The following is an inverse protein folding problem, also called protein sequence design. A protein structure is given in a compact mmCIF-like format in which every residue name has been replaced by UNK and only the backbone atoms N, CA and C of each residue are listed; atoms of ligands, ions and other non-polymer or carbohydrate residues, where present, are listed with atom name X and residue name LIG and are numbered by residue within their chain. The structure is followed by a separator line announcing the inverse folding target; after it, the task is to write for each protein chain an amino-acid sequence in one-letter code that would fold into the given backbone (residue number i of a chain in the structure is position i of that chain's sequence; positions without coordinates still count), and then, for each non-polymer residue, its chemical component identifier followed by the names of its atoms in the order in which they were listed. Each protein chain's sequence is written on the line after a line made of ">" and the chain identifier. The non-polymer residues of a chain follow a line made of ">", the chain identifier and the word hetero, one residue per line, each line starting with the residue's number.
data_IF_359245590172
#
_entry.id   IF_359245590172
#
_cell.length_a   1.000
_cell.length_b   1.000
_cell.length_c   1.000
_cell.angle_alpha   90.00
_cell.angle_beta   90.00
_cell.angle_gamma   90.00
#
_symmetry.space_group_name_H-M   'P 1'
#
loop_
_entity.id
_entity.type
_entity.pdbx_description
1 polymer ?
#
# COMPACT_ATOMS: atom_id res chain seq x y z
N UNK A 1 11.82 6.20 22.42
CA UNK A 1 12.20 6.42 20.78
C UNK A 1 13.58 5.66 20.67
N UNK A 2 13.54 4.25 20.18
CA UNK A 2 14.54 3.53 19.18
C UNK A 2 14.70 4.12 18.30
N UNK A 3 15.78 4.70 17.72
CA UNK A 3 16.13 4.93 16.48
C UNK A 3 16.58 3.77 15.75
N UNK A 4 15.62 3.27 15.09
CA UNK A 4 15.92 2.22 14.28
C UNK A 4 16.98 2.19 13.43
N UNK A 5 18.20 1.21 13.05
CA UNK A 5 19.58 1.99 12.77
C UNK A 5 18.77 0.39 11.78
N UNK A 6 18.56 1.38 10.14
CA UNK A 6 18.65 0.23 8.94
C UNK A 6 19.95 -0.46 8.89
N UNK A 7 19.58 -1.92 9.67
CA UNK A 7 20.10 -3.32 9.34
C UNK A 7 20.33 -3.84 7.96
N UNK A 8 21.11 -3.80 7.09
CA UNK A 8 21.55 -4.41 6.07
C UNK A 8 21.22 -6.09 6.27
N UNK A 9 21.26 -6.90 7.30
CA UNK A 9 21.08 -8.13 7.83
C UNK A 9 19.82 -8.28 8.59
N UNK A 10 19.65 -9.36 8.40
CA UNK A 10 18.29 -9.97 9.19
C UNK A 10 19.13 -9.88 10.88
N UNK A 11 17.73 -9.78 12.00
CA UNK A 11 18.77 -9.71 13.27
C UNK A 11 19.15 -11.20 12.85
N UNK A 12 20.02 -11.41 14.31
CA UNK A 12 20.88 -12.70 14.64
C UNK A 12 19.60 -13.81 15.52
N UNK A 13 20.01 -14.78 14.78
CA UNK A 13 18.54 -15.95 15.29
C UNK A 13 17.67 -15.03 14.51
N UNK A 14 16.98 -14.33 13.97
CA UNK A 14 15.33 -14.35 13.10
C UNK A 14 15.11 -15.80 12.43
N UNK A 15 14.18 -16.46 12.44
CA UNK A 15 13.52 -17.53 12.09
C UNK A 15 12.66 -17.07 10.84
N UNK A 16 12.35 -15.76 10.60
CA UNK A 16 11.78 -14.91 9.36
C UNK A 16 12.17 -13.78 9.54
N UNK A 17 11.84 -13.03 8.48
CA UNK A 17 11.79 -12.09 8.04
C UNK A 17 11.29 -11.23 6.58
N UNK A 18 11.09 -9.84 6.92
CA UNK A 18 10.83 -9.41 5.32
C UNK A 18 12.35 -8.33 4.96
N UNK A 19 12.45 -8.76 3.73
CA UNK A 19 13.61 -7.91 3.33
C UNK A 19 12.84 -6.69 1.98
N UNK A 20 13.02 -4.97 2.54
CA UNK A 20 12.61 -4.26 1.33
C UNK A 20 13.79 -4.19 0.71
N UNK A 21 13.44 -3.58 -0.34
CA UNK A 21 14.66 -3.04 -1.41
C UNK A 21 13.87 -1.58 -1.89
N UNK A 22 14.86 -0.27 -1.01
CA UNK A 22 14.20 0.58 -0.90
C UNK A 22 14.54 1.44 -2.64
N UNK A 23 15.57 0.65 -3.24
CA UNK A 23 16.30 1.26 -4.16
C UNK A 23 14.82 0.88 -5.69
N UNK A 24 14.04 -0.29 -5.11
CA UNK A 24 12.91 -0.35 -6.36
C UNK A 24 11.77 0.22 -5.74
N UNK A 25 11.71 0.74 -4.71
CA UNK A 25 10.90 1.74 -4.44
C UNK A 25 11.11 2.97 -5.00
N UNK A 26 12.39 3.75 -5.38
CA UNK A 26 12.81 4.77 -5.88
C UNK A 26 12.50 4.57 -7.59
N UNK A 27 13.22 3.46 -7.74
CA UNK A 27 12.59 3.49 -9.55
C UNK A 27 11.31 3.18 -9.45
N UNK A 28 10.80 2.74 -8.85
CA UNK A 28 9.36 2.46 -9.76
C UNK A 28 8.62 3.69 -9.06
N UNK A 29 9.09 4.96 -8.22
CA UNK A 29 8.51 5.98 -8.61
C UNK A 29 8.99 7.07 -9.79
N UNK A 30 9.90 6.78 -10.05
CA UNK A 30 10.66 7.19 -11.11
C UNK A 30 9.94 7.02 -12.65
N UNK A 31 10.00 5.46 -12.46
CA UNK A 31 9.21 4.49 -14.05
C UNK A 31 7.40 5.39 -13.83
N UNK A 32 6.58 5.34 -12.27
CA UNK A 32 5.91 5.78 -12.58
C UNK A 32 5.62 7.61 -12.87
N UNK A 33 6.74 8.17 -12.62
CA UNK A 33 6.74 9.58 -12.95
C UNK A 33 6.80 9.84 -14.51
N UNK A 34 7.38 8.87 -15.02
CA UNK A 34 7.89 8.39 -16.57
C UNK A 34 6.41 8.54 -17.17
N UNK A 35 5.66 7.57 -16.72
CA UNK A 35 4.02 7.00 -17.58
C UNK A 35 3.05 8.40 -17.47
N UNK A 36 3.53 9.38 -16.51
CA UNK A 36 2.81 10.22 -16.56
C UNK A 36 3.95 11.85 -16.94
N UNK A 37 4.05 12.33 -17.47
CA UNK A 37 5.23 13.27 -17.51
C UNK A 37 4.84 14.25 -17.22
N UNK A 38 3.64 14.94 -17.64
CA UNK A 38 3.01 16.10 -17.29
C UNK A 38 2.23 16.12 -15.89
N UNK A 39 2.24 15.32 -15.19
CA UNK A 39 1.55 14.96 -13.54
C UNK A 39 3.11 14.73 -12.47
N UNK A 40 2.35 15.68 -11.00
CA UNK A 40 3.20 15.41 -10.15
C UNK A 40 3.05 14.08 -9.91
N UNK A 41 3.91 13.52 -8.93
CA UNK A 41 3.18 12.16 -8.33
C UNK A 41 3.27 12.18 -6.44
N UNK A 42 2.10 11.62 -6.14
CA UNK A 42 1.68 11.39 -4.35
C UNK A 42 1.89 9.91 -4.39
N UNK A 43 3.19 9.67 -3.92
CA UNK A 43 3.67 8.73 -3.23
C UNK A 43 2.70 8.21 -2.00
N UNK A 44 1.70 7.08 -2.62
CA UNK A 44 0.79 6.43 -1.48
C UNK A 44 1.34 5.55 -0.44
N UNK A 45 1.23 6.00 1.00
CA UNK A 45 2.43 5.39 1.62
C UNK A 45 1.61 4.97 3.04
N UNK A 46 0.06 5.03 3.07
CA UNK A 46 -0.73 4.25 4.05
C UNK A 46 -0.70 3.12 4.20
N UNK A 47 -1.07 2.62 5.18
CA UNK A 47 -1.06 1.59 5.82
C UNK A 47 1.09 0.60 6.36
N UNK A 48 1.81 1.44 6.28
CA UNK A 48 2.58 1.56 7.16
C UNK A 48 3.79 1.13 5.91
N UNK A 49 3.44 2.43 5.22
CA UNK A 49 3.68 1.95 3.40
C UNK A 49 3.33 0.60 2.58
N UNK A 50 1.99 -0.03 3.03
CA UNK A 50 1.65 -1.23 2.67
C UNK A 50 3.08 -2.34 2.97
N UNK A 51 3.10 -2.17 4.60
CA UNK A 51 3.45 -3.01 4.99
C UNK A 51 5.30 -3.26 4.57
N UNK A 52 5.90 -2.29 3.98
CA UNK A 52 7.23 -1.69 3.31
C UNK A 52 7.73 -1.01 4.79
N UNK A 53 6.86 -0.35 5.06
CA UNK A 53 7.39 0.58 6.50
C UNK A 53 7.89 1.65 6.33
N UNK A 54 6.84 2.28 6.98
CA UNK A 54 6.27 3.94 6.85
C UNK A 54 7.36 5.04 6.09
N UNK A 55 8.35 5.28 7.25
CA UNK A 55 9.62 5.78 7.00
C UNK A 55 10.33 5.89 6.00
N UNK A 56 11.09 4.86 5.96
CA UNK A 56 11.91 4.36 5.01
C UNK A 56 11.12 4.46 3.52
N UNK A 57 10.06 3.50 3.91
CA UNK A 57 9.25 3.94 2.07
C UNK A 57 9.15 5.43 1.73
N UNK A 58 8.60 5.93 2.55
CA UNK A 58 8.52 7.68 2.03
C UNK A 58 9.44 8.08 2.13
N UNK A 59 10.99 7.60 2.61
CA UNK A 59 12.00 8.88 1.90
C UNK A 59 12.54 8.48 0.15
N UNK A 60 12.56 6.98 0.63
CA UNK A 60 13.07 5.91 -0.82
C UNK A 60 12.30 6.77 -1.94
N UNK A 61 10.32 6.77 -1.81
CA UNK A 61 9.96 7.98 -2.66
C UNK A 61 9.92 8.60 -2.85
N UNK A 62 10.54 10.22 -2.13
CA UNK A 62 11.32 10.80 -2.05
C UNK A 62 12.39 11.27 -3.21
N UNK A 63 13.43 10.07 -2.50
CA UNK A 63 13.99 9.74 -3.71
C UNK A 63 14.22 9.39 -5.05
N UNK A 64 13.02 8.74 -5.39
CA UNK A 64 12.79 8.65 -6.50
C UNK A 64 11.74 9.69 -7.32
N UNK A 65 11.51 10.73 -6.73
CA UNK A 65 10.78 12.01 -7.20
C UNK A 65 9.89 12.17 -6.74
N UNK A 66 8.98 11.79 -5.68
CA UNK A 66 7.89 11.75 -5.44
C UNK A 66 7.55 13.45 -4.65
N UNK A 67 6.91 14.26 -5.07
CA UNK A 67 6.65 15.15 -5.05
C UNK A 67 5.66 15.76 -3.74
N UNK A 68 4.84 14.82 -3.50
CA UNK A 68 4.00 14.23 -2.96
C UNK A 68 4.20 13.12 -2.13
N UNK A 69 3.37 12.97 -1.06
CA UNK A 69 3.32 11.86 0.27
C UNK A 69 1.81 11.73 0.55
N UNK A 70 1.30 10.73 0.59
CA UNK A 70 -0.53 10.41 0.75
C UNK A 70 -0.45 9.15 1.66
N UNK A 71 -1.09 9.66 2.90
CA UNK A 71 -1.82 8.57 3.81
C UNK A 71 -2.60 8.53 4.36
N UNK A 72 -3.14 7.42 5.24
CA UNK A 72 -4.77 7.57 5.18
C UNK A 72 -5.37 7.83 6.49
N UNK A 73 -4.40 8.03 7.22
CA UNK A 73 -4.66 8.29 9.14
C UNK A 73 -4.09 9.44 9.41
N UNK A 74 -4.89 10.39 9.93
CA UNK A 74 -3.85 11.43 10.48
C UNK A 74 -2.44 11.02 11.31
N UNK A 75 -2.52 10.06 12.19
CA UNK A 75 -1.19 9.56 12.74
C UNK A 75 -0.28 9.15 12.27
N UNK A 76 -0.68 8.99 10.86
CA UNK A 76 0.23 8.54 9.82
C UNK A 76 1.49 9.69 9.10
N UNK A 77 0.75 10.49 9.34
CA UNK A 77 0.92 12.04 8.47
C UNK A 77 1.81 12.76 9.82
N UNK A 78 1.35 12.91 10.91
CA UNK A 78 1.90 13.09 11.91
C UNK A 78 3.62 12.26 12.72
N UNK A 79 2.99 10.98 12.54
CA UNK A 79 4.38 10.67 12.41
C UNK A 79 5.61 10.64 11.50
N UNK A 80 5.47 10.80 9.82
CA UNK A 80 6.34 11.17 8.71
C UNK A 80 6.94 12.34 9.31
N UNK A 81 6.30 13.42 9.60
CA UNK A 81 6.52 14.58 10.21
C UNK A 81 7.66 14.67 11.14
N UNK A 82 7.14 14.07 12.13
CA UNK A 82 8.07 13.69 13.69
C UNK A 82 9.32 13.10 13.03
N UNK A 83 9.04 12.57 11.99
CA UNK A 83 10.82 11.58 11.54
C UNK A 83 11.19 12.85 11.19
N UNK A 84 10.91 13.81 10.91
CA UNK A 84 11.66 14.83 10.05
C UNK A 84 11.43 14.54 8.13
N UNK A 85 10.35 14.14 7.89
CA UNK A 85 9.50 14.05 6.58
C UNK A 85 9.01 15.28 6.16
N UNK A 86 9.78 16.31 5.36
CA UNK A 86 9.21 17.48 4.62
C UNK A 86 8.40 17.35 3.21
N UNK A 87 8.22 18.38 2.67
CA UNK A 87 7.22 18.38 1.80
C UNK A 87 6.14 18.24 1.91
N UNK A 88 4.80 18.83 0.59
CA UNK A 88 3.56 18.28 0.70
C UNK A 88 3.05 16.47 1.14
N UNK A 89 2.42 16.94 2.56
CA UNK A 89 1.64 15.47 2.73
C UNK A 89 0.53 15.65 2.80
N UNK A 90 -0.38 14.90 2.39
CA UNK A 90 -2.10 14.40 2.27
C UNK A 90 -2.71 13.53 2.94
N UNK A 91 -3.57 13.49 3.83
CA UNK A 91 -4.22 13.01 4.72
C UNK A 91 -5.78 13.18 4.57
N UNK A 92 -6.90 11.70 5.11
CA UNK A 92 -7.67 11.92 4.57
C UNK A 92 -8.96 11.18 5.35
N UNK A 93 -8.29 10.46 5.89
CA UNK A 93 -9.15 9.69 7.30
C UNK A 93 -8.63 10.18 8.50
N UNK A 94 -9.63 10.97 8.85
CA UNK A 94 -9.66 11.29 10.18
C UNK A 94 -11.08 11.35 11.04
N UNK A 95 -11.32 11.41 12.66
CA UNK A 95 -12.77 10.95 12.74
C UNK A 95 -12.88 12.31 13.27
N UNK A 96 -14.30 12.73 13.43
CA UNK A 96 -15.04 14.52 14.11
C UNK A 96 -14.33 14.58 15.55
N UNK A 97 -13.45 15.37 15.73
CA UNK A 97 -12.73 16.03 17.27
C UNK A 97 -11.62 14.94 16.57
N UNK A 98 -10.90 14.88 16.00
CA UNK A 98 -9.32 14.68 15.67
C UNK A 98 -8.94 15.86 15.86
N UNK A 99 -7.36 15.51 16.57
CA UNK A 99 -6.82 16.83 16.77
C UNK A 99 -6.15 17.47 15.59
N UNK A 100 -6.73 18.21 14.89
CA UNK A 100 -6.68 19.36 13.63
C UNK A 100 -5.80 20.34 13.87
N UNK A 101 -5.86 20.45 15.22
CA UNK A 101 -4.57 21.57 15.65
C UNK A 101 -3.13 20.98 15.34
N UNK A 102 -2.80 19.77 15.83
CA UNK A 102 -1.89 19.21 15.97
C UNK A 102 -0.95 18.92 13.91
N UNK A 103 -2.19 18.83 13.84
CA UNK A 103 -2.17 18.59 12.12
C UNK A 103 -1.92 20.27 11.33
N UNK A 104 -2.14 21.07 12.01
CA UNK A 104 -2.09 22.22 11.03
C UNK A 104 -0.58 22.99 11.80
N UNK A 105 -0.60 22.70 13.22
CA UNK A 105 1.36 23.32 13.46
C UNK A 105 2.13 22.06 12.70
N UNK A 106 1.96 21.02 12.57
CA UNK A 106 2.82 20.35 11.36
C UNK A 106 2.85 20.39 9.97
N UNK A 107 1.76 21.40 9.37
CA UNK A 107 1.90 21.60 8.07
C UNK A 107 1.33 20.56 6.92
N UNK A 108 0.01 19.47 8.03
CA UNK A 108 -0.42 18.47 6.99
C UNK A 108 -0.93 19.16 6.32
N UNK A 109 -1.46 18.61 4.71
CA UNK A 109 -3.11 18.95 3.80
C UNK A 109 -3.83 18.12 4.36
N UNK A 110 -5.05 18.85 4.55
CA UNK A 110 -6.49 17.95 5.07
C UNK A 110 -7.17 17.89 4.03
N UNK A 111 -7.21 16.52 3.53
CA UNK A 111 -9.04 15.96 2.89
C UNK A 111 -10.07 17.00 2.83
N UNK A 112 -11.32 17.13 2.53
CA UNK A 112 -12.58 17.84 3.24
C UNK A 112 -13.62 16.96 2.39
N UNK A 113 -13.83 16.24 2.53
CA UNK A 113 -15.05 15.79 1.94
C UNK A 113 -16.45 15.63 2.95
N UNK A 114 -16.80 17.24 3.25
CA UNK A 114 -18.60 17.34 3.70
C UNK A 114 -17.92 18.96 4.06
N UNK A 115 -18.86 19.45 4.51
CA UNK A 115 -19.57 20.38 4.80
C UNK A 115 -19.15 20.51 6.49
N UNK A 116 -19.52 19.67 6.76
CA UNK A 116 -19.03 19.37 8.38
C UNK A 116 -17.80 20.30 8.84
N UNK A 117 -16.71 18.60 8.02
CA UNK A 117 -15.20 18.53 7.78
C UNK A 117 -14.71 19.54 7.52
N UNK A 118 -15.30 20.77 6.71
CA UNK A 118 -15.37 21.95 6.66
C UNK A 118 -14.70 22.67 8.10
N UNK A 119 -15.96 23.06 8.56
CA UNK A 119 -16.44 23.95 9.55
C UNK A 119 -15.89 23.14 10.68
N UNK A 120 -14.84 21.73 11.24
CA UNK A 120 -14.21 22.11 12.59
C UNK A 120 -12.55 21.74 11.51
N UNK A 121 -12.32 21.62 10.44
CA UNK A 121 -11.20 22.85 10.08
C UNK A 121 -10.89 24.14 10.22
N UNK A 122 -11.90 24.44 9.75
CA UNK A 122 -12.13 26.31 9.62
C UNK A 122 -12.15 27.03 11.46
N UNK A 123 -12.43 26.05 12.34
CA UNK A 123 -12.37 26.55 13.62
C UNK A 123 -11.02 26.05 13.82
N UNK A 124 -10.37 25.37 13.69
CA UNK A 124 -9.27 24.61 14.30
C UNK A 124 -7.96 25.86 13.75
N UNK A 125 -7.98 26.25 12.85
CA UNK A 125 -7.32 27.03 11.95
C UNK A 125 -7.30 28.73 12.53
N UNK A 126 -8.81 28.83 12.97
CA UNK A 126 -8.73 30.12 13.70
C UNK A 126 -8.29 30.40 14.79
N UNK A 127 -8.53 29.30 15.22
CA UNK A 127 -7.92 28.70 16.98
C UNK A 127 -6.04 28.92 16.92
N UNK A 128 -5.96 28.57 16.14
CA UNK A 128 -4.55 28.50 15.62
C UNK A 128 -3.56 29.74 14.98
N UNK A 129 -4.30 30.75 14.38
CA UNK A 129 -4.28 32.00 14.00
C UNK A 129 -3.27 31.56 12.53
N UNK A 130 -3.85 30.28 11.73
CA UNK A 130 -2.97 29.73 10.74
C UNK A 130 -3.69 29.33 9.88
N UNK A 131 -3.36 29.57 8.49
CA UNK A 131 -4.50 28.88 7.41
C UNK A 131 -3.82 27.96 7.31
N UNK A 132 -4.84 26.81 6.71
CA UNK A 132 -4.40 25.33 6.27
C UNK A 132 -5.01 25.58 4.74
N UNK A 133 -4.00 24.35 4.06
CA UNK A 133 -4.32 23.88 2.89
C UNK A 133 -4.86 22.77 2.74
N UNK A 134 -5.87 22.60 2.07
CA UNK A 134 -7.07 21.32 2.04
C UNK A 134 -6.94 21.21 0.53
N UNK A 135 -7.62 19.43 0.55
CA UNK A 135 -8.11 19.49 -0.51
C UNK A 135 -9.62 18.50 -1.04
N UNK A 136 -10.46 19.15 -1.60
CA UNK A 136 -11.63 19.22 -1.41
C UNK A 136 -11.64 17.52 -2.33
N UNK A 137 -12.99 16.55 -1.31
CA UNK A 137 -12.93 15.32 -1.98
C UNK A 137 -14.27 15.67 -2.22
N UNK A 138 -14.71 15.54 -3.81
CA UNK A 138 -16.33 15.15 -4.39
C UNK A 138 -16.09 13.21 -4.72
N UNK A 139 -17.29 12.94 -4.28
CA UNK A 139 -17.57 11.75 -5.07
C UNK A 139 -18.19 11.27 -5.87
N UNK A 140 -17.43 10.91 -7.17
CA UNK A 140 -17.60 10.60 -8.85
C UNK A 140 -18.76 9.20 -8.71
N UNK A 141 -18.83 8.46 -7.95
CA UNK A 141 -19.72 6.87 -8.29
C UNK A 141 -18.72 5.96 -7.10
N UNK A 142 -17.79 6.13 -6.75
CA UNK A 142 -17.52 5.17 -5.91
C UNK A 142 -18.15 4.72 -4.14
N UNK A 143 -18.85 5.87 -3.78
CA UNK A 143 -19.96 6.14 -2.77
C UNK A 143 -19.24 5.47 -1.64
N UNK A 144 -17.72 6.52 -1.06
CA UNK A 144 -16.93 5.77 -0.32
C UNK A 144 -17.00 7.39 0.60
N UNK A 145 -16.40 8.30 0.26
CA UNK A 145 -15.65 9.17 0.88
C UNK A 145 -15.87 10.47 -0.06
N UNK A 146 -15.72 11.77 0.69
CA UNK A 146 -16.19 12.66 -0.45
C UNK A 146 -17.55 13.43 -0.56
N UNK A 147 -18.08 14.46 -1.12
CA UNK A 147 -19.05 15.15 -1.53
C UNK A 147 -19.91 14.75 -2.39
N UNK A 148 -21.22 14.19 -2.41
CA UNK A 148 -21.89 13.86 -3.81
C UNK A 148 -23.13 15.04 -3.99
N UNK A 149 -23.46 15.23 -4.96
CA UNK A 149 -24.51 16.00 -5.56
C UNK A 149 -24.63 17.66 -4.70
N UNK A 150 -25.68 17.48 -4.42
CA UNK A 150 -25.84 18.63 -3.45
C UNK A 150 -24.85 18.78 -2.79
N UNK A 151 -24.34 17.81 -1.31
CA UNK A 151 -23.28 18.18 -1.05
C UNK A 151 -22.01 18.55 -1.12
N UNK A 152 -21.95 18.03 -2.48
CA UNK A 152 -20.38 18.84 -3.18
C UNK A 152 -20.77 20.75 -3.40
N UNK A 153 -22.04 20.95 -4.28
CA UNK A 153 -22.11 22.53 -4.46
C UNK A 153 -22.38 23.25 -2.87
N UNK A 154 -22.49 22.33 -1.50
CA UNK A 154 -22.87 23.36 -0.67
C UNK A 154 -21.38 22.98 -0.13
N UNK A 155 -20.05 22.39 -0.08
CA UNK A 155 -18.74 22.48 0.26
C UNK A 155 -18.21 23.07 -0.77
N UNK A 156 -18.53 23.28 -1.59
CA UNK A 156 -17.92 24.29 -2.45
C UNK A 156 -18.08 25.91 -2.06
N UNK A 157 -19.52 26.02 -2.32
CA UNK A 157 -20.00 27.64 -1.46
C UNK A 157 -19.18 27.81 -0.18
N UNK A 158 -19.13 26.78 0.82
CA UNK A 158 -18.61 27.02 2.29
C UNK A 158 -16.88 27.13 1.76
N UNK A 159 -16.42 26.43 1.39
CA UNK A 159 -15.23 26.55 0.72
C UNK A 159 -14.78 27.50 0.25
N UNK A 160 -15.12 28.33 -0.68
CA UNK A 160 -14.90 29.54 -1.28
C UNK A 160 -15.03 30.67 -0.19
N UNK A 161 -16.20 30.72 0.42
CA UNK A 161 -16.08 31.87 1.57
C UNK A 161 -15.13 31.64 2.86
N UNK A 162 -14.71 30.58 3.18
CA UNK A 162 -13.47 30.64 4.09
C UNK A 162 -12.31 30.46 3.50
N UNK A 163 -12.08 30.83 2.09
CA UNK A 163 -10.56 30.79 1.43
C UNK A 163 -10.63 32.50 0.91
N UNK A 164 -11.78 32.99 0.95
CA UNK A 164 -11.68 34.55 1.22
C UNK A 164 -11.92 34.95 2.13
N UNK A 165 -11.77 34.45 3.16
CA UNK A 165 -11.36 34.96 5.00
C UNK A 165 -9.86 34.79 5.02
N UNK A 166 -9.20 34.17 4.31
CA UNK A 166 -7.92 33.35 4.35
C UNK A 166 -7.98 32.65 5.52
N UNK A 167 -8.49 32.35 5.74
CA UNK A 167 -8.73 30.55 7.01
C UNK A 167 -8.63 29.78 6.33
N UNK A 168 -8.91 29.45 5.34
CA UNK A 168 -7.93 28.25 4.33
C UNK A 168 -7.51 28.08 2.91
N UNK A 169 -6.61 27.52 2.47
CA UNK A 169 -6.35 27.30 0.78
C UNK A 169 -6.49 26.09 0.30
N UNK A 170 -7.28 26.17 -0.38
CA UNK A 170 -7.90 24.88 -1.08
C UNK A 170 -6.77 24.96 -2.31
N UNK A 171 -5.73 24.02 -2.12
CA UNK A 171 -5.05 23.71 -2.70
C UNK A 171 -5.12 22.35 -3.77
N UNK A 172 -6.07 21.72 -3.83
CA UNK A 172 -6.41 20.72 -4.57
C UNK A 172 -8.45 20.31 -4.47
N UNK A 173 -8.69 19.67 -5.46
CA UNK A 173 -9.79 18.90 -5.98
C UNK A 173 -9.57 17.43 -6.08
N UNK A 174 -10.22 16.36 -6.00
CA UNK A 174 -9.78 15.04 -5.86
C UNK A 174 -10.85 14.06 -6.22
N UNK A 175 -11.12 12.96 -6.24
CA UNK A 175 -11.94 11.81 -6.38
C UNK A 175 -11.20 10.63 -6.81
N UNK A 176 -11.41 9.18 -6.62
CA UNK A 176 -11.39 8.22 -6.58
C UNK A 176 -12.35 7.19 -7.49
N UNK A 177 -11.86 6.48 -8.70
CA UNK A 177 -11.93 5.48 -8.89
C UNK A 177 -12.35 4.11 -8.28
N UNK A 178 -13.78 3.65 -8.69
CA UNK A 178 -13.93 2.26 -8.26
C UNK A 178 -13.67 1.51 -9.46
N UNK A 179 -13.46 1.44 -10.86
CA UNK A 179 -13.05 0.24 -11.86
C UNK A 179 -11.39 1.18 -12.59
N UNK A 180 -10.58 1.55 -11.69
CA UNK A 180 -9.29 1.69 -12.20
C UNK A 180 -8.95 0.32 -12.92
N UNK A 181 -8.92 -0.22 -12.75
CA UNK A 181 -8.33 -1.60 -13.12
C UNK A 181 -8.83 -2.61 -14.06
N UNK A 182 -10.48 -2.06 -14.36
CA UNK A 182 -11.14 -2.26 -15.65
C UNK A 182 -11.25 -0.86 -16.59
N UNK A 183 -9.62 -0.84 -17.25
CA UNK A 183 -10.10 0.88 -18.13
C UNK A 183 -11.27 1.28 -18.97
N UNK A 184 -11.33 0.12 -19.47
CA UNK A 184 -12.68 0.03 -20.71
C UNK A 184 -14.27 0.01 -19.76
N UNK A 185 -14.16 -0.49 -18.50
CA UNK A 185 -15.43 -0.67 -17.93
C UNK A 185 -16.33 1.11 -17.57
N UNK A 186 -17.37 1.51 -18.36
CA UNK A 186 -17.82 2.39 -18.65
C UNK A 186 -18.11 3.78 -17.52
N UNK A 187 -17.98 2.79 -16.33
CA UNK A 187 -17.99 3.76 -14.97
C UNK A 187 -16.76 4.72 -15.06
N UNK A 188 -15.44 4.48 -15.75
CA UNK A 188 -14.20 5.35 -15.78
C UNK A 188 -14.07 6.55 -15.97
N UNK A 189 -14.94 6.48 -17.66
CA UNK A 189 -15.40 7.53 -18.28
C UNK A 189 -16.27 8.06 -17.50
N UNK A 190 -17.46 7.82 -16.80
CA UNK A 190 -18.32 8.96 -16.33
C UNK A 190 -17.84 9.25 -14.99
N UNK A 191 -16.68 9.00 -14.49
CA UNK A 191 -16.24 9.36 -13.40
C UNK A 191 -15.10 10.60 -13.34
N UNK A 192 -14.44 10.00 -14.78
CA UNK A 192 -13.96 11.57 -15.48
C UNK A 192 -14.36 12.75 -15.50
N UNK A 193 -15.83 12.40 -16.18
CA UNK A 193 -16.71 13.52 -16.66
C UNK A 193 -17.21 14.32 -15.37
N UNK A 194 -17.42 13.16 -14.39
CA UNK A 194 -18.21 13.79 -13.62
C UNK A 194 -17.15 15.11 -12.58
N UNK A 195 -15.89 14.45 -12.54
CA UNK A 195 -15.00 14.78 -11.87
C UNK A 195 -14.87 16.10 -12.71
N UNK A 196 -14.19 16.73 -14.12
CA UNK A 196 -14.84 17.39 -14.79
C UNK A 196 -15.62 18.76 -14.48
N UNK A 197 -16.73 18.22 -14.19
CA UNK A 197 -17.69 18.60 -14.00
C UNK A 197 -17.72 19.68 -12.23
N UNK A 198 -17.08 18.48 -10.95
CA UNK A 198 -17.02 18.85 -10.34
C UNK A 198 -15.75 20.27 -9.69
N UNK A 199 -14.79 20.31 -10.66
CA UNK A 199 -13.89 21.11 -10.53
C UNK A 199 -14.43 22.30 -11.51
N UNK A 200 -15.14 22.29 -12.71
CA UNK A 200 -15.62 23.12 -13.25
C UNK A 200 -16.64 24.16 -12.25
N UNK A 201 -16.90 23.36 -11.32
CA UNK A 201 -17.87 24.12 -10.06
C UNK A 201 -17.41 25.20 -9.05
N UNK A 202 -15.64 24.46 -8.57
CA UNK A 202 -15.05 25.41 -7.83
C UNK A 202 -14.30 26.51 -8.52
N UNK A 203 -13.95 26.35 -9.78
CA UNK A 203 -13.94 27.21 -10.98
C UNK A 203 -15.25 28.40 -10.70
N UNK A 204 -16.09 28.27 -11.49
CA UNK A 204 -16.94 29.10 -11.17
C UNK A 204 -17.14 29.90 -9.84
N UNK A 205 -17.21 28.95 -8.63
CA UNK A 205 -17.17 29.41 -7.42
C UNK A 205 -15.52 30.64 -7.14
N UNK A 206 -15.16 30.74 -7.81
CA UNK A 206 -13.82 31.56 -7.66
C UNK A 206 -12.71 30.95 -7.36
N UNK A 207 -13.14 29.96 -7.11
CA UNK A 207 -11.55 29.10 -6.45
C UNK A 207 -10.98 28.34 -8.00
N UNK A 208 -10.00 28.78 -7.49
CA UNK A 208 -8.88 28.42 -9.12
C UNK A 208 -7.18 28.18 -8.60
N UNK A 209 -6.77 27.73 -9.83
CA UNK A 209 -5.00 27.11 -9.21
C UNK A 209 -5.16 26.65 -8.26
N UNK A 210 -6.19 25.79 -8.29
CA UNK A 210 -6.14 23.92 -7.45
C UNK A 210 -5.73 22.91 -8.06
N UNK A 211 -4.61 21.64 -8.01
CA UNK A 211 -4.28 21.09 -8.42
C UNK A 211 -5.80 19.69 -8.29
N UNK A 212 -5.49 19.14 -9.43
CA UNK A 212 -6.47 18.14 -9.89
C UNK A 212 -5.98 16.74 -9.66
N UNK A 213 -6.81 16.21 -9.21
CA UNK A 213 -6.23 14.57 -8.85
C UNK A 213 -7.09 13.17 -9.05
N UNK A 214 -6.87 12.53 -9.79
CA UNK A 214 -8.26 11.36 -10.08
C UNK A 214 -7.36 9.79 -10.24
N UNK A 215 -6.94 9.80 -10.83
CA UNK A 215 -5.71 8.53 -10.70
C UNK A 215 -5.08 8.06 -10.11
N UNK A 216 -5.61 6.81 -9.31
CA UNK A 216 -4.68 5.83 -8.80
C UNK A 216 -3.94 5.02 -9.72
N UNK A 217 -3.26 4.05 -8.62
CA UNK A 217 -2.18 3.26 -9.60
C UNK A 217 -2.40 2.91 -10.64
N UNK A 218 -3.19 2.05 -11.44
CA UNK A 218 -3.85 1.72 -12.19
C UNK A 218 -4.39 2.72 -13.01
N UNK A 219 -4.83 3.45 -12.68
CA UNK A 219 -5.43 4.72 -14.57
C UNK A 219 -4.30 5.20 -14.41
N UNK A 220 -3.16 5.15 -13.32
CA UNK A 220 -1.58 5.94 -13.63
C UNK A 220 -0.84 5.15 -14.78
N UNK A 221 -1.00 4.18 -14.78
CA UNK A 221 -0.53 3.28 -16.14
C UNK A 221 -1.38 3.15 -17.06
N UNK A 222 -2.49 2.57 -17.22
CA UNK A 222 -3.55 2.98 -17.99
C UNK A 222 -4.25 3.55 -18.52
N UNK A 223 -4.64 5.26 -18.13
CA UNK A 223 -5.40 5.92 -18.38
C UNK A 223 -4.48 7.43 -18.18
N UNK A 224 -3.58 7.72 -19.71
CA UNK A 224 -3.17 9.09 -19.40
C UNK A 224 -4.11 10.27 -19.62
N UNK A 225 -5.56 10.08 -19.75
CA UNK A 225 -6.25 11.16 -19.61
C UNK A 225 -6.85 11.55 -18.31
N UNK A 226 -6.77 10.67 -17.47
CA UNK A 226 -6.76 10.89 -15.98
C UNK A 226 -5.60 11.14 -15.25
N UNK A 227 -4.18 11.43 -15.79
CA UNK A 227 -3.50 12.06 -14.87
C UNK A 227 -3.38 13.78 -14.40
N UNK A 228 -3.74 14.15 -14.98
CA UNK A 228 -4.41 15.81 -14.77
C UNK A 228 -2.97 16.67 -14.37
N UNK A 229 -3.13 17.10 -12.90
CA UNK A 229 -2.14 17.92 -12.43
C UNK A 229 -1.21 17.06 -11.55
N UNK A 230 -1.65 15.89 -10.75
CA UNK A 230 -0.98 14.88 -9.64
C UNK A 230 -1.36 13.85 -9.78
N UNK A 231 -0.77 12.67 -9.86
CA UNK A 231 -1.37 10.90 -10.01
C UNK A 231 -0.99 10.64 -8.74
N UNK A 232 -1.93 9.40 -8.01
CA UNK A 232 -1.83 8.91 -6.65
C UNK A 232 -1.09 7.45 -6.86
N UNK A 233 -0.07 6.88 -7.07
CA UNK A 233 0.27 5.82 -7.30
C UNK A 233 0.30 5.14 -5.79
N UNK A 234 0.04 3.74 -5.34
CA UNK A 234 0.51 3.19 -4.01
C UNK A 234 1.13 1.75 -4.15
N UNK A 235 -0.26 0.85 -4.59
CA UNK A 235 0.46 -0.26 -4.97
C UNK A 235 1.64 -0.43 -6.57
N UNK A 236 1.82 0.34 -7.11
CA UNK A 236 2.80 0.57 -8.03
C UNK A 236 3.79 0.92 -7.38
N UNK A 237 4.00 2.13 -6.55
CA UNK A 237 5.26 2.48 -5.74
C UNK A 237 6.05 1.19 -5.47
N UNK A 238 5.23 0.35 -4.75
CA UNK A 238 6.19 -0.99 -4.34
C UNK A 238 6.33 -1.97 -5.07
N UNK A 239 6.18 -1.09 -6.76
CA UNK A 239 6.27 -2.72 -7.33
C UNK A 239 5.42 -3.42 -7.99
N UNK A 240 4.30 -3.91 -7.34
CA UNK A 240 3.32 -4.81 -7.73
C UNK A 240 2.52 -3.72 -8.61
N UNK A 241 1.96 -4.62 -9.96
CA UNK A 241 0.89 -4.76 -10.72
C UNK A 241 -0.56 -4.73 -9.95
N UNK A 242 -1.23 -3.25 -10.60
CA UNK A 242 -2.66 -3.22 -10.35
C UNK A 242 -3.49 -3.64 -11.25
N UNK A 243 -3.16 -4.18 -12.09
CA UNK A 243 -3.91 -4.81 -13.46
C UNK A 243 -3.02 -5.95 -14.06
N UNK A 244 -3.08 -7.13 -12.95
CA UNK A 244 -2.53 -8.08 -13.44
C UNK A 244 -3.10 -9.09 -14.56
N UNK A 245 -3.86 -8.46 -14.83
CA UNK A 245 -4.87 -9.50 -16.48
C UNK A 245 -4.57 -8.69 -17.48
N UNK A 246 -3.69 -7.49 -17.50
CA UNK A 246 -3.10 -6.72 -18.43
C UNK A 246 -1.60 -7.08 -18.65
N UNK A 247 -0.96 -6.46 -17.57
CA UNK A 247 0.68 -6.75 -17.37
C UNK A 247 0.62 -6.95 -15.64
N UNK A 248 2.07 -7.85 -15.57
CA UNK A 248 2.44 -8.16 -15.01
C UNK A 248 3.81 -7.27 -14.10
N UNK A 249 4.37 -6.67 -13.31
CA UNK A 249 5.08 -5.71 -12.92
C UNK A 249 6.32 -5.13 -14.17
N UNK A 250 6.77 -6.33 -14.86
CA UNK A 250 7.83 -5.68 -15.40
C UNK A 250 7.32 -5.10 -16.87
N UNK A 251 6.04 -5.40 -17.56
CA UNK A 251 5.53 -4.83 -18.35
C UNK A 251 5.63 -3.30 -18.32
N UNK A 252 5.43 -2.76 -16.94
CA UNK A 252 5.29 -1.75 -16.82
C UNK A 252 6.76 -0.76 -16.17
N UNK A 253 7.64 -1.16 -16.43
CA UNK A 253 8.86 -1.34 -15.68
C UNK A 253 9.37 -1.47 -14.34
N UNK A 254 8.12 -2.19 -13.69
CA UNK A 254 7.92 -2.26 -12.27
C UNK A 254 8.95 -2.74 -11.40
N UNK A 255 9.22 -3.02 -9.96
CA UNK A 255 10.00 -4.02 -9.64
C UNK A 255 9.82 -4.03 -8.19
N UNK A 256 9.31 -5.29 -8.06
CA UNK A 256 8.57 -5.77 -6.35
C UNK A 256 9.33 -5.81 -5.31
N UNK A 257 9.50 -4.43 -4.57
CA UNK A 257 10.30 -4.31 -3.05
C UNK A 257 10.22 -5.35 -1.98
N UNK A 258 9.53 -6.01 -1.94
CA UNK A 258 8.60 -6.82 -1.09
C UNK A 258 9.68 -8.14 -0.86
N UNK A 259 10.68 -9.13 -0.32
CA UNK A 259 10.65 -10.20 -0.13
C UNK A 259 10.16 -11.02 1.48
N UNK A 260 9.71 -11.94 1.77
CA UNK A 260 9.71 -12.54 2.53
C UNK A 260 10.23 -14.04 3.02
N UNK A 261 11.33 -14.12 3.38
CA UNK A 261 12.00 -15.29 3.68
C UNK A 261 11.42 -15.78 5.51
N UNK A 262 11.61 -17.68 5.69
CA UNK A 262 11.72 -18.45 6.61
C UNK A 262 12.93 -19.23 6.83
N UNK A 263 13.58 -19.84 8.28
CA UNK A 263 13.98 -20.55 7.74
C UNK A 263 13.44 -21.90 8.68
N UNK A 264 13.92 -23.07 8.04
CA UNK A 264 13.01 -24.41 8.67
C UNK A 264 13.65 -24.73 10.16
N UNK A 265 12.62 -24.75 11.18
CA UNK A 265 12.81 -24.80 12.04
C UNK A 265 12.84 -26.70 12.64
N UNK A 266 12.50 -27.44 11.89
CA UNK A 266 12.32 -28.80 12.06
C UNK A 266 11.84 -29.24 10.86
N UNK A 267 12.71 -30.45 10.29
CA UNK A 267 12.87 -31.27 9.20
C UNK A 267 13.03 -32.36 9.95
N UNK A 268 11.66 -33.41 9.80
CA UNK A 268 11.97 -34.88 10.37
C UNK A 268 10.94 -35.98 8.92
N UNK A 269 11.20 -36.97 9.53
CA UNK A 269 10.36 -38.46 8.62
C UNK A 269 9.26 -38.33 9.09
N UNK A 270 8.34 -38.88 8.11
CA UNK A 270 6.63 -39.20 8.51
C UNK A 270 6.42 -40.61 7.42
N UNK A 271 6.01 -41.32 8.24
CA UNK A 271 5.56 -42.47 7.46
C UNK A 271 4.17 -42.11 6.53
N UNK A 272 3.79 -43.03 5.68
CA UNK A 272 2.46 -43.00 4.91
C UNK A 272 1.77 -43.28 5.59
N UNK A 273 0.53 -42.24 5.52
CA UNK A 273 -0.52 -42.47 5.84
C UNK A 273 -0.49 -41.60 7.60
N UNK A 274 0.57 -40.69 7.34
CA UNK A 274 0.76 -39.11 8.54
C UNK A 274 -0.32 -38.81 8.35
N UNK A 275 -1.22 -38.58 8.89
CA UNK A 275 -1.82 -36.82 9.09
C UNK A 275 -1.00 -35.68 9.32
N UNK A 276 -1.61 -34.21 8.74
CA UNK A 276 -0.63 -32.84 8.75
C UNK A 276 -1.31 -31.78 9.51
N UNK A 277 -0.93 -31.53 10.37
CA UNK A 277 -1.57 -29.61 10.54
C UNK A 277 -2.88 -30.04 11.43
N UNK A 278 -4.00 -28.87 11.95
CA UNK A 278 -5.04 -29.21 12.24
C UNK A 278 -6.01 -29.54 11.00
N UNK A 279 -6.72 -30.86 11.92
CA UNK A 279 -7.75 -31.29 10.67
C UNK A 279 -7.46 -32.69 9.94
N UNK A 280 -6.05 -32.80 10.25
CA UNK A 280 -5.36 -33.48 9.06
C UNK A 280 -5.97 -33.65 7.10
N UNK A 281 -5.70 -32.59 6.74
CA UNK A 281 -6.66 -32.05 5.61
C UNK A 281 -5.37 -32.18 4.31
N UNK A 282 -4.44 -32.84 5.49
CA UNK A 282 -2.97 -33.43 4.41
C UNK A 282 -2.48 -34.47 4.92
N UNK A 283 -2.34 -35.74 4.33
CA UNK A 283 -2.24 -36.90 4.65
C UNK A 283 -1.38 -37.16 3.76
N UNK A 284 -0.23 -37.93 4.72
CA UNK A 284 1.37 -38.42 3.81
C UNK A 284 0.78 -39.87 2.65
N UNK A 285 1.11 -39.66 1.27
CA UNK A 285 0.61 -40.43 0.47
C UNK A 285 1.44 -41.87 0.59
N UNK A 286 3.17 -41.66 0.82
CA UNK A 286 4.09 -42.47 0.70
C UNK A 286 5.07 -41.66 2.10
N UNK A 287 6.11 -43.17 2.64
CA UNK A 287 7.56 -42.02 3.83
C UNK A 287 7.48 -40.76 2.59
N UNK A 288 7.28 -40.00 3.26
CA UNK A 288 8.00 -38.45 2.97
C UNK A 288 8.62 -37.63 4.30
N UNK A 289 9.42 -36.40 3.66
CA UNK A 289 10.05 -35.75 4.73
C UNK A 289 9.31 -34.50 5.10
N UNK A 290 9.14 -34.07 6.16
CA UNK A 290 7.84 -32.51 6.76
C UNK A 290 9.01 -31.71 7.27
N UNK A 291 8.69 -30.56 6.65
CA UNK A 291 9.38 -29.44 7.14
C UNK A 291 8.51 -28.74 7.45
N UNK A 292 9.19 -27.56 8.98
CA UNK A 292 8.76 -27.03 9.54
C UNK A 292 8.67 -25.50 9.26
N UNK A 293 7.94 -24.45 8.69
CA UNK A 293 8.15 -23.05 8.15
C UNK A 293 7.67 -22.10 9.50
N UNK A 294 8.57 -21.24 10.80
CA UNK A 294 7.88 -20.73 11.64
C UNK A 294 7.03 -19.43 11.53
N UNK A 295 5.97 -19.16 10.73
CA UNK A 295 5.57 -18.18 10.17
C UNK A 295 4.10 -18.89 9.90
N UNK A 296 3.16 -18.24 10.38
CA UNK A 296 1.61 -18.22 10.44
C UNK A 296 0.56 -17.11 9.96
N UNK A 297 -0.70 -17.15 10.59
CA UNK A 297 -1.42 -16.36 10.24
C UNK A 297 -1.34 -14.80 10.76
N UNK A 298 -0.81 -15.38 12.15
CA UNK A 298 -0.44 -14.20 12.81
C UNK A 298 0.66 -13.15 12.62
N UNK A 299 1.33 -13.79 12.07
CA UNK A 299 2.60 -13.45 10.91
C UNK A 299 2.24 -12.64 9.20
N UNK A 300 1.08 -12.71 8.80
CA UNK A 300 0.23 -12.45 7.97
C UNK A 300 0.31 -13.13 6.76
N UNK A 301 0.31 -14.78 6.57
CA UNK A 301 -0.04 -15.64 5.85
C UNK A 301 -1.40 -16.39 5.83
N UNK A 302 -1.77 -16.19 4.89
CA UNK A 302 -3.40 -16.41 5.05
C UNK A 302 -3.83 -17.67 5.48
N UNK A 303 -4.72 -17.66 6.64
CA UNK A 303 -4.97 -19.13 6.54
C UNK A 303 -6.04 -19.88 5.53
N UNK A 304 -6.13 -18.84 4.69
CA UNK A 304 -7.09 -20.19 3.42
C UNK A 304 -5.83 -19.96 2.58
N UNK A 305 -4.59 -20.07 2.87
CA UNK A 305 -3.47 -20.83 1.98
C UNK A 305 -3.08 -22.23 2.67
N UNK A 306 -3.98 -22.68 2.87
CA UNK A 306 -3.87 -24.27 3.58
C UNK A 306 -3.93 -24.57 2.05
N UNK A 307 -2.86 -26.07 1.85
CA UNK A 307 -2.77 -27.26 0.49
C UNK A 307 -2.63 -25.85 -0.70
N UNK A 308 -2.58 -25.00 -0.65
CA UNK A 308 -2.75 -24.06 -1.67
C UNK A 308 -1.34 -22.96 -1.95
N UNK A 309 -0.65 -22.62 -0.70
CA UNK A 309 0.14 -21.18 -0.56
C UNK A 309 1.34 -22.04 -0.85
N UNK A 310 1.86 -21.11 -1.91
CA UNK A 310 3.41 -21.62 -2.90
C UNK A 310 4.33 -20.71 -1.97
N UNK A 311 5.63 -22.25 -1.98
CA UNK A 311 6.57 -21.45 -1.31
C UNK A 311 7.73 -22.21 -2.24
N UNK A 312 8.83 -21.27 -2.43
CA UNK A 312 10.18 -22.25 -2.83
C UNK A 312 11.55 -22.43 -1.73
N UNK A 313 11.85 -24.06 -1.89
CA UNK A 313 13.01 -24.17 -1.17
C UNK A 313 13.69 -25.13 -2.23
N UNK A 314 14.81 -24.65 -1.82
CA UNK A 314 16.22 -25.30 -2.89
C UNK A 314 15.79 -25.15 -4.76
N UNK A 315 15.76 -23.92 -4.56
CA UNK A 315 14.79 -23.92 -6.07
C UNK A 315 13.53 -24.56 -6.68
N UNK A 316 13.39 -25.23 -5.51
CA UNK A 316 11.61 -26.37 -5.98
C UNK A 316 10.42 -25.72 -5.32
N UNK A 317 9.83 -25.69 -6.30
CA UNK A 317 7.76 -25.21 -5.73
C UNK A 317 7.41 -26.32 -4.82
N UNK A 318 6.80 -25.74 -3.82
CA UNK A 318 5.92 -26.36 -2.75
C UNK A 318 4.61 -26.09 -2.50
N UNK A 319 3.63 -26.36 -1.58
CA UNK A 319 2.39 -26.03 -0.98
C UNK A 319 2.03 -25.99 0.16
N UNK A 320 1.57 -25.62 0.80
CA UNK A 320 1.65 -25.40 2.51
C UNK A 320 0.62 -27.19 2.58
N UNK A 321 1.42 -27.64 3.25
CA UNK A 321 0.83 -29.49 3.69
C UNK A 321 -0.12 -28.89 4.90
N UNK A 322 -1.29 -29.41 4.35
CA UNK A 322 -2.76 -29.05 5.45
C UNK A 322 -3.00 -27.60 5.89
N UNK A 323 -3.51 -27.07 7.06
CA UNK A 323 -3.98 -26.34 7.76
C UNK A 323 -2.71 -25.02 7.93
N UNK A 324 -2.12 -23.61 7.45
CA UNK A 324 -1.80 -22.82 8.37
C UNK A 324 -1.83 -22.63 10.12
N UNK A 325 -1.19 -22.44 10.64
CA UNK A 325 -1.72 -22.00 11.93
C UNK A 325 -1.09 -20.42 12.62
N UNK A 326 -1.40 -20.22 14.25
CA UNK A 326 -1.09 -19.22 13.78
C UNK A 326 0.71 -18.75 13.68
N UNK A 327 1.45 -19.43 13.85
CA UNK A 327 2.64 -19.14 14.17
C UNK A 327 3.70 -20.00 13.63
N UNK A 328 2.83 -21.13 12.42
CA UNK A 328 3.63 -21.89 11.59
C UNK A 328 2.70 -22.75 10.70
N UNK A 329 3.66 -22.80 9.44
CA UNK A 329 2.62 -24.19 8.40
C UNK A 329 3.56 -25.31 8.39
N UNK A 330 3.43 -26.17 7.56
CA UNK A 330 4.25 -27.13 7.46
C UNK A 330 3.99 -27.55 5.30
N UNK A 331 5.32 -28.12 5.42
CA UNK A 331 5.69 -28.90 3.92
C UNK A 331 5.80 -30.37 4.21
N UNK A 332 5.74 -30.45 2.72
CA UNK A 332 5.61 -31.90 2.70
C UNK A 332 6.61 -31.92 1.67
N UNK A 333 8.22 -32.06 1.94
CA UNK A 333 9.38 -32.44 1.45
C UNK A 333 9.37 -33.31 0.42
N UNK A 334 8.94 -34.45 0.45
CA UNK A 334 9.22 -35.38 -0.57
C UNK A 334 10.19 -36.53 0.35
N UNK A 335 10.45 -37.85 -0.39
CA UNK A 335 11.40 -38.71 0.56
C UNK A 335 12.92 -38.49 -0.33
N UNK A 336 13.17 -37.61 -1.13
CA UNK A 336 14.17 -37.32 -1.66
C UNK A 336 14.91 -36.26 -1.37
N UNK A 337 14.22 -35.58 -0.06
CA UNK A 337 14.51 -33.47 0.25
C UNK A 337 15.88 -34.78 0.77
N UNK A 338 16.75 -33.47 0.97
CA UNK A 338 18.21 -34.03 1.54
C UNK A 338 18.71 -32.70 2.66
N UNK A 339 17.84 -31.69 2.69
CA UNK A 339 17.95 -30.67 3.41
C UNK A 339 17.79 -30.88 4.78
N UNK A 340 18.16 -29.39 5.76
CA UNK A 340 17.78 -29.68 7.01
C UNK A 340 17.48 -28.13 7.63
N UNK A 341 17.04 -28.19 8.88
CA UNK A 341 16.59 -27.32 9.57
C UNK A 341 17.48 -26.29 9.25
N UNK A 342 17.25 -24.97 9.20
CA UNK A 342 18.03 -24.12 8.85
C UNK A 342 17.95 -23.41 7.42
N UNK A 343 17.98 -24.39 6.51
CA UNK A 343 17.38 -23.43 4.78
C UNK A 343 16.62 -22.72 4.77
N UNK A 344 16.20 -21.98 3.81
CA UNK A 344 16.20 -20.98 3.51
C UNK A 344 14.44 -21.49 2.42
N UNK A 345 13.78 -20.66 3.46
CA UNK A 345 11.99 -21.11 2.59
C UNK A 345 11.87 -19.18 2.03
N UNK A 346 11.99 -19.15 0.70
CA UNK A 346 11.50 -18.16 0.13
C UNK A 346 9.59 -18.02 -0.08
N UNK A 347 9.06 -17.54 0.56
CA UNK A 347 7.84 -17.30 1.00
C UNK A 347 6.89 -16.38 0.11
N UNK A 348 7.70 -15.29 -0.02
CA UNK A 348 7.24 -14.53 -1.03
C UNK A 348 8.86 -13.39 -1.47
N UNK A 349 8.46 -12.65 -2.65
CA UNK A 349 9.90 -12.31 -3.71
C UNK A 349 9.23 -11.74 -4.80
N UNK A 350 10.33 -11.62 -5.85
CA UNK A 350 9.79 -11.57 -7.14
C UNK A 350 10.01 -13.12 -7.91
N UNK A 351 9.79 -12.89 -9.34
CA UNK A 351 9.88 -14.31 -9.74
C UNK A 351 11.17 -14.08 -10.21
N UNK A 352 12.19 -12.65 -10.42
CA UNK A 352 13.20 -13.11 -10.33
C UNK A 352 14.38 -13.60 -9.45
N UNK A 353 13.58 -14.54 -8.44
CA UNK A 353 14.38 -14.64 -6.90
C UNK A 353 14.16 -15.91 -6.96
N UNK A 354 12.79 -16.47 -8.03
CA UNK A 354 12.13 -17.79 -7.95
C UNK A 354 11.41 -18.10 -6.94
N UNK A 355 11.05 -16.47 -6.16
CA UNK A 355 10.35 -16.66 -5.19
C UNK A 355 8.63 -17.03 -5.81
N UNK A 356 7.65 -16.96 -5.08
CA UNK A 356 6.88 -16.65 -5.05
C UNK A 356 6.23 -15.44 -4.99
N UNK A 357 5.43 -14.52 -6.09
CA UNK A 357 5.06 -13.30 -6.08
C UNK A 357 3.49 -13.07 -5.54
N UNK A 358 3.70 -11.66 -4.92
CA UNK A 358 2.13 -11.18 -4.36
C UNK A 358 1.16 -11.89 -4.73
N UNK A 359 1.26 -11.94 -6.55
CA UNK A 359 0.23 -12.22 -6.94
C UNK A 359 -0.20 -13.78 -7.05
N UNK A 360 0.61 -14.75 -7.07
CA UNK A 360 1.02 -15.97 -6.67
C UNK A 360 0.13 -16.51 -5.56
N UNK A 361 -0.09 -16.04 -4.59
CA UNK A 361 -0.62 -15.68 -3.21
C UNK A 361 -1.72 -15.25 -3.41
N UNK A 362 -2.18 -14.07 -3.65
CA UNK A 362 -3.17 -13.60 -4.29
C UNK A 362 -4.13 -14.83 -4.74
N UNK A 363 -3.68 -15.14 -5.98
CA UNK A 363 -4.24 -16.38 -6.62
C UNK A 363 -4.38 -17.45 -5.89
N UNK A 364 -3.96 -18.04 -5.11
CA UNK A 364 -3.92 -19.59 -4.24
C UNK A 364 -4.94 -18.91 -3.48
N UNK A 365 -5.36 -17.66 -2.29
CA UNK A 365 -6.00 -17.33 -1.35
C UNK A 365 -7.19 -16.80 -2.03
N UNK A 366 -7.77 -16.69 -3.70
CA UNK A 366 -9.04 -15.99 -3.47
C UNK A 366 -8.68 -14.13 -3.40
N UNK A 367 -7.86 -13.65 -3.52
CA UNK A 367 -7.67 -12.31 -2.65
C UNK A 367 -6.81 -11.36 -3.91
N UNK A 368 -6.73 -10.02 -3.92
CA UNK A 368 -5.65 -9.47 -4.33
C UNK A 368 -4.05 -9.30 -3.79
N UNK A 369 -3.34 -8.56 -4.70
CA UNK A 369 -2.17 -9.06 -4.37
C UNK A 369 -1.62 -7.88 -3.10
N UNK A 370 -2.60 -6.40 -3.08
CA UNK A 370 -2.86 -5.27 -2.13
C UNK A 370 -2.93 -6.09 -0.85
N UNK A 371 -4.15 -7.08 -0.19
CA UNK A 371 -3.93 -7.53 1.01
C UNK A 371 -3.30 -8.46 1.37
N UNK A 372 -2.14 -9.21 0.16
CA UNK A 372 -1.08 -9.98 0.58
C UNK A 372 0.34 -9.28 1.05
N UNK A 373 0.34 -8.23 0.64
CA UNK A 373 1.39 -7.33 1.31
C UNK A 373 1.32 -6.82 2.62
N UNK A 374 0.47 -6.64 2.60
CA UNK A 374 -0.18 -5.19 4.09
C UNK A 374 -0.32 -6.11 4.76
N UNK A 375 -0.81 -7.65 4.87
CA UNK A 375 -0.95 -8.43 6.03
C UNK A 375 0.48 -8.60 6.58
N UNK A 376 1.88 -8.29 6.36
CA UNK A 376 2.64 -9.05 6.39
C UNK A 376 2.94 -8.36 8.30
N UNK A 377 2.72 -9.20 9.11
CA UNK A 377 2.95 -8.36 10.64
C UNK A 377 4.05 -7.83 11.16
N UNK A 378 3.67 -7.38 12.25
CA UNK A 378 4.82 -6.69 13.21
C UNK A 378 5.97 -7.47 13.93
N UNK A 379 5.55 -9.04 13.90
CA UNK A 379 6.61 -9.62 14.10
C UNK A 379 7.83 -10.14 13.69
N UNK A 380 7.63 -10.19 11.86
CA UNK A 380 8.31 -10.55 11.19
C UNK A 380 9.11 -8.93 10.97
N UNK A 381 10.86 -9.01 11.55
CA UNK A 381 11.56 -8.06 11.16
C UNK A 381 11.38 -7.58 9.90
N UNK A 382 11.60 -6.08 9.74
CA UNK A 382 11.80 -5.46 8.32
C UNK A 382 13.24 -5.38 8.53
N UNK A 383 13.81 -5.44 7.12
CA UNK A 383 15.52 -5.49 6.91
C UNK A 383 15.21 -4.56 5.74
N UNK A 384 15.79 -3.34 5.73
CA UNK A 384 15.63 -2.18 4.45
C UNK A 384 16.76 -2.44 3.71
N UNK A 385 17.17 -2.47 2.58
CA UNK A 385 18.17 -2.47 1.44
C UNK A 385 18.32 -1.21 0.69
N UNK A 386 19.75 -0.83 0.75
CA UNK A 386 19.86 0.12 -0.44
C UNK A 386 19.50 1.84 0.28
N UNK A 387 18.83 2.16 1.41
CA UNK A 387 18.78 3.52 2.01
C UNK A 387 20.08 4.40 1.74
N UNK A 388 19.87 5.67 1.65
CA UNK A 388 21.01 6.68 2.09
C UNK A 388 20.43 6.90 3.47
N UNK A 389 21.40 6.87 4.35
CA UNK A 389 21.20 7.64 5.92
C UNK A 389 20.67 9.07 6.13
#
# INVERSE_FOLDING_TARGET
>A
MAIHSSSTLPPAGASAWVTIDLRAIADNVRALAAHAPGAEVMAIVKADAYGHGLVPAARAARAGGATWLGCAQLSEALALRASGVTGPILTWIYPPGADLGAAIDAEVTLTVGSPQMLSEIVAAARERGRAVEVHLKCDTGLGRGGALAQGWSDLVAAAAAAQAEGVIRVDGAWSHFAWADAPEHPTVRAQQERFGHACAELERAGVTGFRRHLANSAATLTNPGAHLDLVRPGLAVYGLSPVPDLGGPEHFGLREAMSVTARLTLVKRAAAGQGVSYGHEHTTASDTILGLVPVGYADGIPRAAGRVGPVTLHGRRFTVAGRVCMDQFVLDLGPDFTGAAGDEVLILGSARQGAPTAQDWAAATGTINYEIITRMGPRLPRVHLGGEH
#
